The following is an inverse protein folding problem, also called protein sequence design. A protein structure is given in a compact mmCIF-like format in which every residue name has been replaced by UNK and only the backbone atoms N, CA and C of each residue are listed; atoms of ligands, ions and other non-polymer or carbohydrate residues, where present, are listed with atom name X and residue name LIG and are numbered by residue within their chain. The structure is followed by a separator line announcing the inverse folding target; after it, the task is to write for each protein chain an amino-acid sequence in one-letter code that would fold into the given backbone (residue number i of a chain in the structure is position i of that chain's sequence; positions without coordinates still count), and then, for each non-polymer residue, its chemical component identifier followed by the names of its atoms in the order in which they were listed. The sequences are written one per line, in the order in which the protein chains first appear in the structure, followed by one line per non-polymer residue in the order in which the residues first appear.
data_IF_853201407769
#
_entry.id   IF_853201407769
#
_cell.length_a   1.000
_cell.length_b   1.000
_cell.length_c   1.000
_cell.angle_alpha   90.00
_cell.angle_beta   90.00
_cell.angle_gamma   90.00
#
_symmetry.space_group_name_H-M   'P 1'
#
loop_
_entity.id
_entity.type
_entity.pdbx_description
1 polymer ?
#
# COMPACT_ATOMS: atom_id res chain seq x y z
N UNK A 1 -65.55 -13.52 10.65
CA UNK A 1 -65.12 -12.71 10.19
C UNK A 1 -64.17 -12.22 10.30
N UNK A 2 -63.02 -11.34 10.30
CA UNK A 2 -62.15 -10.72 11.39
C UNK A 2 -62.29 -9.48 10.87
N UNK A 3 -62.02 -8.44 11.01
CA UNK A 3 -62.71 -7.30 10.55
C UNK A 3 -60.69 -6.61 10.67
N UNK A 4 -60.49 -6.65 9.74
CA UNK A 4 -58.78 -5.93 9.73
C UNK A 4 -59.12 -4.29 9.83
N UNK A 5 -58.22 -3.97 11.13
CA UNK A 5 -59.03 -2.51 11.76
C UNK A 5 -58.08 -1.57 10.58
N UNK A 6 -58.91 -0.76 10.08
CA UNK A 6 -58.65 0.31 8.15
C UNK A 6 -57.14 0.47 8.67
N UNK A 7 -56.53 0.47 8.12
CA UNK A 7 -55.58 1.32 8.27
C UNK A 7 -55.48 2.78 7.47
N UNK A 8 -55.29 4.01 8.76
CA UNK A 8 -56.50 5.02 8.43
C UNK A 8 -54.98 5.82 7.08
N UNK A 9 -55.75 6.96 6.38
CA UNK A 9 -54.88 7.05 5.60
C UNK A 9 -53.64 7.79 5.85
N UNK A 10 -53.90 8.21 7.39
CA UNK A 10 -53.01 9.11 8.29
C UNK A 10 -51.63 7.85 8.43
N UNK A 11 -51.94 6.81 8.96
CA UNK A 11 -51.36 5.75 9.40
C UNK A 11 -49.97 5.27 8.49
N UNK A 12 -50.97 5.22 6.85
CA UNK A 12 -50.22 4.86 5.83
C UNK A 12 -49.45 6.03 4.98
N UNK A 13 -49.97 7.46 5.73
CA UNK A 13 -48.79 8.90 5.09
C UNK A 13 -47.77 8.42 6.04
N UNK A 14 -48.15 8.42 7.07
CA UNK A 14 -46.68 8.02 8.55
C UNK A 14 -45.73 7.34 8.08
N UNK A 15 -46.21 5.98 7.52
CA UNK A 15 -45.27 4.81 7.09
C UNK A 15 -44.68 5.21 5.84
N UNK A 16 -45.11 5.73 4.49
CA UNK A 16 -44.66 6.08 3.43
C UNK A 16 -43.77 7.34 3.63
N UNK A 17 -43.76 7.85 4.82
CA UNK A 17 -42.24 8.76 5.04
C UNK A 17 -41.08 8.39 5.92
N UNK A 18 -41.98 7.54 6.68
CA UNK A 18 -40.40 6.64 7.61
C UNK A 18 -40.17 5.65 6.65
N UNK A 19 -40.72 5.16 5.54
CA UNK A 19 -39.91 4.31 4.24
C UNK A 19 -39.17 5.51 3.96
N UNK A 20 -39.46 6.65 2.98
CA UNK A 20 -38.68 7.57 2.36
C UNK A 20 -37.25 7.68 3.52
N UNK A 21 -37.72 8.47 4.73
CA UNK A 21 -36.49 8.65 5.82
C UNK A 21 -35.46 7.08 5.79
N UNK A 22 -35.83 6.10 5.97
CA UNK A 22 -34.85 4.91 6.08
C UNK A 22 -33.91 4.56 4.60
N UNK A 23 -34.88 4.79 3.29
CA UNK A 23 -34.07 4.66 2.22
C UNK A 23 -32.94 5.65 1.57
N UNK A 24 -33.56 7.05 2.45
CA UNK A 24 -32.83 7.95 2.08
C UNK A 24 -31.48 7.24 3.50
N UNK A 25 -31.42 7.37 4.48
CA UNK A 25 -30.73 6.89 5.68
C UNK A 25 -29.64 5.65 5.11
N UNK A 26 -30.08 4.65 4.28
CA UNK A 26 -29.52 3.35 3.72
C UNK A 26 -28.61 3.81 2.28
N UNK A 27 -29.05 4.64 1.54
CA UNK A 27 -28.56 5.63 0.58
C UNK A 27 -26.99 5.94 0.67
N UNK A 28 -26.83 6.67 2.21
CA UNK A 28 -26.31 7.57 2.74
C UNK A 28 -25.44 6.38 3.33
N UNK A 29 -25.74 5.20 4.02
CA UNK A 29 -24.45 4.48 4.99
C UNK A 29 -24.26 3.64 3.74
N UNK A 30 -24.41 3.15 2.50
CA UNK A 30 -24.20 2.79 1.53
C UNK A 30 -23.14 3.61 1.15
N UNK A 31 -22.82 4.88 0.72
CA UNK A 31 -22.21 5.59 0.05
C UNK A 31 -21.21 5.85 0.64
N UNK A 32 -21.45 5.83 2.53
CA UNK A 32 -19.94 5.91 3.30
C UNK A 32 -19.40 4.42 3.41
N UNK A 33 -20.38 2.93 2.82
CA UNK A 33 -19.31 2.24 3.39
C UNK A 33 -18.62 1.92 1.99
N UNK A 34 -19.32 2.15 0.60
CA UNK A 34 -18.07 2.34 -0.58
C UNK A 34 -17.03 3.38 -0.09
N UNK A 35 -17.10 4.11 -0.02
CA UNK A 35 -16.07 5.46 0.33
C UNK A 35 -14.96 5.08 1.30
N UNK A 36 -15.55 4.40 1.89
CA UNK A 36 -14.27 3.78 3.11
C UNK A 36 -13.55 2.61 2.59
N UNK A 37 -12.52 2.52 1.86
CA UNK A 37 -11.43 1.75 1.18
C UNK A 37 -11.77 0.25 1.90
N UNK A 38 -12.58 -0.56 1.22
CA UNK A 38 -12.59 -2.47 1.77
C UNK A 38 -11.47 -2.84 1.18
N UNK A 39 -10.47 -1.61 0.35
CA UNK A 39 -9.18 -2.18 -0.11
C UNK A 39 -7.63 -2.42 0.81
N UNK A 40 -8.07 -1.36 2.17
CA UNK A 40 -6.94 -1.44 3.12
C UNK A 40 -6.29 -2.53 3.60
N UNK A 41 -7.19 -4.10 3.71
CA UNK A 41 -6.49 -5.14 4.67
C UNK A 41 -6.12 -6.18 3.18
N UNK A 42 -6.29 -5.47 2.03
CA UNK A 42 -6.30 -6.68 1.12
C UNK A 42 -4.68 -5.91 0.67
N UNK A 43 -4.64 -4.77 0.55
CA UNK A 43 -3.34 -4.40 0.46
C UNK A 43 -2.47 -4.32 1.54
N UNK A 44 -2.32 -4.53 2.45
CA UNK A 44 -1.98 -4.71 3.77
C UNK A 44 -1.73 -5.82 3.67
N UNK A 45 -2.11 -7.11 3.84
CA UNK A 45 -1.72 -8.66 3.13
C UNK A 45 -0.89 -8.59 2.37
N UNK A 46 -0.89 -8.06 0.97
CA UNK A 46 -0.60 -8.54 -0.03
C UNK A 46 1.44 -7.74 0.72
N UNK A 47 1.05 -6.56 0.53
CA UNK A 47 2.34 -5.72 1.49
C UNK A 47 3.05 -6.88 2.50
N UNK A 48 2.57 -7.53 3.28
CA UNK A 48 3.33 -8.26 4.25
C UNK A 48 3.72 -9.64 3.27
N UNK A 49 2.66 -10.76 2.66
CA UNK A 49 3.59 -11.21 1.90
C UNK A 49 4.53 -11.04 0.61
N UNK A 50 4.69 -10.03 0.19
CA UNK A 50 5.47 -9.53 -0.39
C UNK A 50 7.03 -8.92 0.65
N UNK A 51 6.58 -9.05 1.98
CA UNK A 51 7.68 -8.67 2.57
C UNK A 51 8.46 -10.13 3.21
N UNK A 52 6.97 -10.94 3.53
CA UNK A 52 7.55 -12.21 3.88
C UNK A 52 8.36 -13.30 2.57
N UNK A 53 7.88 -12.99 1.56
CA UNK A 53 8.31 -13.90 0.27
C UNK A 53 9.92 -13.51 0.47
N UNK A 54 10.71 -12.37 0.98
CA UNK A 54 11.48 -12.08 0.83
C UNK A 54 12.82 -13.17 1.48
N UNK A 55 13.47 -13.51 0.71
CA UNK A 55 14.72 -14.85 1.45
C UNK A 55 15.61 -14.62 3.15
N UNK A 56 16.12 -12.76 2.45
CA UNK A 56 17.25 -12.35 2.80
C UNK A 56 16.41 -11.17 3.51
N UNK A 57 17.19 -10.49 4.98
CA UNK A 57 16.76 -9.59 5.59
C UNK A 57 17.13 -8.05 4.62
N UNK A 58 15.87 -7.64 4.77
CA UNK A 58 16.12 -6.08 3.80
C UNK A 58 17.77 -5.19 3.77
N UNK A 59 17.93 -5.32 5.23
CA UNK A 59 19.49 -4.35 5.46
C UNK A 59 20.72 -5.15 4.59
N UNK A 60 20.30 -6.43 4.57
CA UNK A 60 21.39 -7.26 3.92
C UNK A 60 21.58 -7.26 1.65
N UNK A 61 19.69 -7.16 1.68
CA UNK A 61 19.41 -6.94 0.06
C UNK A 61 20.15 -5.18 -0.25
N UNK A 62 19.77 -4.35 0.58
CA UNK A 62 20.51 -2.65 0.36
C UNK A 62 22.17 -2.67 0.45
N UNK A 63 22.91 -3.57 1.41
CA UNK A 63 24.24 -3.71 1.34
C UNK A 63 24.55 -4.19 0.38
N UNK A 64 23.96 -5.74 -0.31
CA UNK A 64 24.08 -6.08 -1.65
C UNK A 64 24.01 -4.88 -3.17
N UNK A 65 23.07 -4.28 -2.98
CA UNK A 65 22.99 -2.98 -3.61
C UNK A 65 24.04 -2.16 -3.81
N UNK A 66 24.22 -1.67 -2.69
CA UNK A 66 25.51 -0.95 -2.22
C UNK A 66 26.62 -1.34 -2.80
N UNK A 67 27.05 -2.04 -2.05
CA UNK A 67 27.86 -2.97 -2.91
C UNK A 67 28.83 -3.29 -4.55
N UNK A 68 27.54 -3.34 -4.81
CA UNK A 68 27.22 -3.20 -6.30
C UNK A 68 27.42 -1.71 -7.12
N UNK A 69 27.15 -0.86 -6.79
CA UNK A 69 27.25 0.75 -7.13
C UNK A 69 28.65 0.87 -6.83
N UNK A 70 29.51 0.28 -5.14
CA UNK A 70 30.69 0.81 -5.42
C UNK A 70 31.81 -0.03 -6.16
N UNK A 71 31.66 -0.96 -6.81
CA UNK A 71 32.13 -1.78 -7.29
C UNK A 71 31.98 -1.15 -8.97
N UNK A 72 30.96 -1.10 -9.12
CA UNK A 72 30.99 -0.40 -10.57
C UNK A 72 30.98 1.23 -10.84
N UNK A 73 31.35 1.94 -9.63
CA UNK A 73 31.96 3.24 -9.61
C UNK A 73 33.95 3.14 -9.75
N UNK A 74 34.29 1.77 -8.90
CA UNK A 74 35.45 1.27 -8.74
C UNK A 74 36.24 0.80 -9.98
N UNK A 75 35.88 0.81 -11.10
CA UNK A 75 36.23 0.62 -12.57
C UNK A 75 37.55 1.13 -12.76
N UNK A 76 38.07 1.12 -12.18
CA UNK A 76 39.95 1.14 -12.04
C UNK A 76 40.57 0.14 -11.75
N UNK A 77 41.13 -0.77 -12.59
CA UNK A 77 42.15 -1.56 -12.09
C UNK A 77 42.31 -2.96 -11.42
N UNK A 78 40.68 -3.63 -10.95
CA UNK A 78 40.39 -4.57 -9.80
C UNK A 78 40.11 -5.46 -11.10
N UNK A 79 40.34 -7.03 -11.08
CA UNK A 79 40.43 -7.84 -11.69
C UNK A 79 38.84 -8.31 -11.21
N UNK A 80 37.45 -7.92 -11.84
CA UNK A 80 36.09 -8.69 -11.44
C UNK A 80 36.11 -9.66 -10.78
N UNK A 81 35.94 -9.62 -9.85
CA UNK A 81 35.88 -10.83 -8.70
C UNK A 81 34.57 -11.31 -9.07
N UNK A 82 34.43 -12.68 -9.48
CA UNK A 82 32.51 -12.97 -10.17
C UNK A 82 32.05 -12.92 -8.94
N UNK A 83 30.84 -12.87 -8.83
CA UNK A 83 29.62 -12.52 -7.81
C UNK A 83 29.34 -13.81 -7.58
N UNK A 84 29.40 -14.03 -5.99
CA UNK A 84 29.01 -15.46 -5.43
C UNK A 84 27.00 -16.16 -5.83
N UNK A 85 26.98 -17.11 -5.79
CA UNK A 85 25.43 -17.86 -5.96
C UNK A 85 24.96 -16.65 -4.77
N UNK A 86 25.42 -16.41 -3.79
CA UNK A 86 24.44 -15.82 -2.97
C UNK A 86 24.04 -14.66 -2.92
N UNK A 87 25.43 -13.97 -3.62
CA UNK A 87 25.24 -12.42 -3.84
C UNK A 87 24.16 -12.37 -5.28
N UNK A 88 24.13 -13.36 -5.67
CA UNK A 88 23.77 -13.11 -7.12
C UNK A 88 21.71 -13.29 -6.69
N UNK A 89 21.74 -14.29 -5.70
CA UNK A 89 20.17 -14.41 -4.67
C UNK A 89 20.07 -13.72 -4.35
N UNK A 90 20.94 -12.34 -3.43
CA UNK A 90 20.31 -11.34 -2.47
C UNK A 90 20.33 -10.28 -3.49
N UNK A 91 21.36 -10.49 -4.35
CA UNK A 91 20.41 -8.93 -5.88
C UNK A 91 19.48 -9.38 -6.18
N UNK A 92 18.56 -10.52 -6.83
CA UNK A 92 17.78 -10.85 -7.15
C UNK A 92 16.30 -10.85 -6.40
N UNK A 93 17.06 -10.67 -4.82
CA UNK A 93 15.50 -10.71 -3.84
C UNK A 93 15.60 -9.07 -3.81
N UNK A 94 16.62 -7.96 -3.65
CA UNK A 94 16.50 -6.61 -3.82
C UNK A 94 15.98 -6.10 -5.00
N UNK A 95 15.95 -6.93 -6.34
CA UNK A 95 15.32 -6.29 -7.48
C UNK A 95 13.99 -6.78 -7.23
N UNK A 96 13.10 -7.64 -6.72
CA UNK A 96 11.86 -7.88 -5.91
C UNK A 96 11.28 -6.76 -5.24
N UNK A 97 12.60 -6.79 -4.47
CA UNK A 97 12.02 -5.62 -3.10
C UNK A 97 11.73 -4.52 -3.77
N UNK A 98 12.13 -4.32 -4.62
CA UNK A 98 12.52 -2.48 -4.97
C UNK A 98 11.18 -3.23 -6.19
N UNK A 99 10.86 -4.49 -7.04
CA UNK A 99 9.33 -4.14 -7.69
C UNK A 99 8.18 -3.62 -7.16
N UNK A 100 8.74 -4.70 -5.59
CA UNK A 100 7.08 -4.35 -5.23
C UNK A 100 6.58 -3.59 -4.14
N UNK A 101 7.64 -2.45 -3.79
CA UNK A 101 8.10 -1.39 -3.23
C UNK A 101 8.86 -0.23 -3.67
N UNK A 102 8.09 0.35 -4.86
CA UNK A 102 8.96 1.48 -5.47
C UNK A 102 9.44 2.74 -4.81
N UNK A 103 8.87 3.05 -3.37
CA UNK A 103 9.50 3.91 -2.23
C UNK A 103 10.80 3.44 -2.06
N UNK A 104 10.97 2.45 -1.59
CA UNK A 104 12.36 1.76 -1.48
C UNK A 104 13.36 1.97 -2.57
N UNK A 105 12.92 2.02 -3.89
CA UNK A 105 13.96 2.71 -4.93
C UNK A 105 13.75 4.05 -5.32
N UNK A 106 12.69 4.82 -4.58
CA UNK A 106 13.00 6.35 -4.52
C UNK A 106 13.96 6.67 -3.26
N UNK A 107 13.60 5.92 -2.50
CA UNK A 107 14.89 6.50 -0.95
C UNK A 107 16.08 6.04 -1.49
N UNK A 108 16.41 4.95 -2.25
CA UNK A 108 18.03 4.58 -2.25
C UNK A 108 18.21 5.58 -3.74
N UNK A 109 17.49 6.09 -4.55
CA UNK A 109 18.03 7.40 -5.45
C UNK A 109 18.60 8.64 -4.65
N UNK A 110 17.70 9.01 -3.54
CA UNK A 110 17.77 10.13 -2.84
C UNK A 110 19.28 10.36 -1.79
N UNK A 111 19.29 8.94 -1.12
CA UNK A 111 20.43 8.69 -0.52
C UNK A 111 21.94 8.32 -1.08
N UNK A 112 21.88 8.23 -2.98
CA UNK A 112 23.25 8.27 -3.61
C UNK A 112 22.96 9.56 -4.12
N UNK A 113 22.13 10.66 -3.54
CA UNK A 113 22.21 12.23 -4.04
C UNK A 113 22.60 12.94 -3.05
N UNK A 114 23.22 12.52 -1.87
CA UNK A 114 23.77 13.37 -0.67
C UNK A 114 22.04 14.37 0.00
N UNK A 115 20.67 13.67 -0.24
CA UNK A 115 19.88 14.38 0.15
C UNK A 115 19.19 14.03 1.70
N UNK A 116 19.21 14.88 2.56
CA UNK A 116 18.92 14.55 4.10
C UNK A 116 17.72 13.30 3.87
N UNK A 117 17.73 11.91 4.27
CA UNK A 117 17.00 11.05 3.98
C UNK A 117 15.30 11.40 5.17
N UNK A 118 15.46 12.87 5.77
CA UNK A 118 14.24 12.78 6.93
C UNK A 118 13.36 13.50 5.92
N UNK A 119 13.46 13.85 4.70
CA UNK A 119 12.95 14.76 3.61
C UNK A 119 11.76 13.77 2.70
N UNK A 120 12.90 12.59 2.51
CA UNK A 120 12.50 11.51 1.63
C UNK A 120 11.24 10.65 2.34
N UNK A 121 11.17 10.46 3.70
CA UNK A 121 10.27 10.15 4.53
C UNK A 121 8.94 10.75 4.68
N UNK A 122 8.96 11.98 4.27
CA UNK A 122 8.29 12.69 4.58
C UNK A 122 7.01 12.59 3.05
N UNK A 123 7.82 13.25 2.00
CA UNK A 123 7.40 12.75 0.39
C UNK A 123 6.71 11.21 0.66
N UNK A 124 7.50 10.10 0.45
CA UNK A 124 6.51 9.07 0.62
C UNK A 124 5.28 8.43 2.09
N UNK A 125 5.71 9.80 2.89
CA UNK A 125 4.21 9.77 3.71
C UNK A 125 2.78 10.58 2.89
N UNK A 126 3.64 11.67 2.21
CA UNK A 126 2.52 12.39 1.10
C UNK A 126 1.50 11.48 0.11
N UNK A 127 2.01 10.44 -0.11
CA UNK A 127 1.21 9.66 -1.04
C UNK A 127 0.27 8.59 -0.47
N UNK A 128 0.08 8.46 1.09
CA UNK A 128 -0.86 8.32 1.80
C UNK A 128 -1.92 9.17 2.15
N UNK A 129 -1.84 9.86 1.74
CA UNK A 129 -3.10 11.05 2.29
C UNK A 129 -4.78 10.93 1.60
N UNK A 130 -5.55 10.42 2.44
CA UNK A 130 -6.80 10.88 1.78
C UNK A 130 -7.50 11.72 1.24
N UNK A 131 -7.47 12.02 -0.35
CA UNK A 131 -8.05 13.37 -0.64
C UNK A 131 -9.05 13.64 -0.23
N UNK A 132 -9.47 14.99 0.56
CA UNK A 132 -10.77 15.25 1.35
C UNK A 132 -11.85 14.71 0.53
#
# INVERSE_FOLDING_TARGET
MSENPSSSPETRAALKRRITLLEEENAELVSKMIKTPVHSYIREGRAIRRLVSLTDPVTDLIAEYDRRVMLAEDEGEIEAVPSSDAEERAFRSYKKLVQWCPSVKTLMKISTQGYQLAAACQEVSFLHTPNP
#
